data_IF_328324696839
#
_entry.id   IF_328324696839
#
_cell.length_a   1.000
_cell.length_b   1.000
_cell.length_c   1.000
_cell.angle_alpha   90.00
_cell.angle_beta   90.00
_cell.angle_gamma   90.00
#
_symmetry.space_group_name_H-M   'P 1'
#
loop_
_entity.id
_entity.type
_entity.pdbx_description
1 polymer ?
#
# COMPACT_ATOMS: atom_id res chain seq x y z
N UNK A 1 -4.66 -16.61 -1.35
CA UNK A 1 -5.02 -16.84 0.05
C UNK A 1 -6.69 -16.95 0.04
N UNK A 2 -7.00 -17.88 0.54
CA UNK A 2 -8.61 -17.80 0.90
C UNK A 2 -9.03 -16.71 1.59
N UNK A 3 -10.85 -16.19 0.93
CA UNK A 3 -11.18 -15.50 1.57
C UNK A 3 -12.26 -16.45 2.63
N UNK A 4 -12.94 -15.27 3.34
CA UNK A 4 -13.87 -16.12 4.58
C UNK A 4 -15.06 -16.16 3.44
N UNK A 5 -15.46 -15.79 2.30
CA UNK A 5 -16.01 -16.37 1.32
C UNK A 5 -15.97 -17.41 0.40
N UNK A 6 -14.87 -18.24 0.98
CA UNK A 6 -14.14 -19.26 -0.14
C UNK A 6 -13.77 -18.37 -1.54
N UNK A 7 -13.72 -17.36 -1.37
CA UNK A 7 -13.01 -17.00 -2.58
C UNK A 7 -11.36 -16.77 -2.29
N UNK A 8 -10.64 -17.26 -3.94
CA UNK A 8 -9.31 -16.63 -3.62
C UNK A 8 -9.08 -15.73 -3.87
N UNK A 9 -7.72 -14.91 -3.10
CA UNK A 9 -7.50 -13.58 -3.63
C UNK A 9 -6.01 -14.02 -4.92
N UNK A 10 -5.46 -13.71 -5.91
CA UNK A 10 -5.07 -13.65 -6.87
C UNK A 10 -3.47 -13.22 -6.06
N UNK A 11 -2.44 -13.41 -5.59
CA UNK A 11 -1.62 -12.80 -5.22
C UNK A 11 -0.30 -13.00 -6.72
N UNK A 12 0.16 -11.30 -6.55
CA UNK A 12 1.13 -11.44 -8.10
C UNK A 12 2.44 -11.43 -7.56
N UNK A 13 3.39 -11.93 -7.40
CA UNK A 13 4.78 -12.61 -6.91
C UNK A 13 5.73 -12.17 -7.84
N UNK A 14 5.94 -10.68 -7.99
CA UNK A 14 7.61 -10.18 -8.96
C UNK A 14 8.34 -10.66 -8.63
N UNK A 15 9.21 -10.47 -9.86
CA UNK A 15 10.20 -11.12 -10.14
C UNK A 15 11.07 -10.25 -8.84
N UNK A 16 12.55 -11.07 -8.84
CA UNK A 16 13.44 -10.57 -7.55
C UNK A 16 14.06 -8.95 -8.06
N UNK A 17 14.12 -9.18 -9.42
CA UNK A 17 14.47 -7.51 -10.22
C UNK A 17 13.91 -6.53 -10.00
N UNK A 18 12.38 -6.72 -10.36
CA UNK A 18 11.01 -6.29 -10.18
C UNK A 18 10.60 -5.18 -8.76
N UNK A 19 10.96 -6.56 -7.75
CA UNK A 19 11.25 -6.32 -5.96
C UNK A 19 11.95 -5.07 -6.06
N UNK A 20 13.38 -5.13 -6.46
CA UNK A 20 14.41 -4.49 -5.81
C UNK A 20 14.02 -3.17 -6.26
N UNK A 21 13.68 -3.10 -7.56
CA UNK A 21 13.37 -1.60 -8.52
C UNK A 21 12.03 -0.93 -7.64
N UNK A 22 10.59 -1.70 -7.35
CA UNK A 22 9.71 -1.38 -6.71
C UNK A 22 10.16 -0.65 -5.31
N UNK A 23 11.18 -1.43 -4.60
CA UNK A 23 11.54 -1.03 -3.47
C UNK A 23 12.35 0.46 -3.41
N UNK A 24 13.14 0.31 -4.00
CA UNK A 24 13.53 1.84 -4.75
C UNK A 24 12.90 3.03 -5.14
N UNK A 25 12.29 2.64 -5.47
CA UNK A 25 10.99 3.94 -6.08
C UNK A 25 10.31 4.22 -5.28
N UNK A 26 10.17 3.05 -3.95
CA UNK A 26 8.77 3.03 -2.81
C UNK A 26 9.87 4.12 -1.60
N UNK A 27 11.07 3.88 -1.49
CA UNK A 27 11.66 5.03 -0.55
C UNK A 27 12.01 6.14 -1.28
N UNK A 28 12.10 6.19 -1.88
CA UNK A 28 12.54 7.40 -2.67
C UNK A 28 10.78 8.29 -2.92
N UNK A 29 9.81 7.85 -3.00
CA UNK A 29 8.29 8.04 -3.18
C UNK A 29 7.87 9.14 -1.70
N UNK A 30 8.44 7.53 -0.96
CA UNK A 30 7.91 7.20 0.56
C UNK A 30 8.08 8.86 1.18
N UNK A 31 9.70 9.21 1.09
CA UNK A 31 10.34 10.24 1.84
C UNK A 31 9.89 11.37 1.09
N UNK A 32 9.22 11.96 0.08
CA UNK A 32 8.45 12.79 -0.69
C UNK A 32 7.48 12.89 -0.24
N UNK A 33 6.84 12.31 -0.13
CA UNK A 33 4.75 12.17 -0.54
C UNK A 33 4.78 11.95 1.43
N UNK A 34 5.66 11.87 2.17
CA UNK A 34 5.24 11.23 3.43
C UNK A 34 4.36 12.68 4.34
N UNK A 35 4.94 13.62 4.25
CA UNK A 35 4.83 14.97 4.48
C UNK A 35 3.33 15.22 3.96
N UNK A 36 2.60 15.13 2.77
CA UNK A 36 1.47 15.08 2.70
C UNK A 36 0.45 14.14 2.91
N UNK A 37 0.39 13.42 3.70
CA UNK A 37 -0.81 12.58 4.34
C UNK A 37 -0.91 13.09 5.74
N UNK A 38 -2.17 12.64 5.99
CA UNK A 38 -2.87 13.01 7.14
C UNK A 38 -2.20 12.70 8.48
N UNK A 39 -2.42 13.56 9.33
CA UNK A 39 -1.67 12.80 10.49
C UNK A 39 -2.16 11.83 11.48
N UNK A 40 -3.77 11.20 10.46
CA UNK A 40 -4.03 10.39 11.10
C UNK A 40 -3.70 9.32 10.44
N UNK A 41 -3.12 9.31 9.16
CA UNK A 41 -2.74 7.97 8.56
C UNK A 41 -1.70 7.09 9.34
N UNK A 42 -1.81 5.82 9.91
CA UNK A 42 -0.74 5.53 10.34
C UNK A 42 -0.61 3.83 9.70
N UNK A 43 -1.29 3.55 8.97
CA UNK A 43 -1.08 2.34 8.04
C UNK A 43 0.18 2.76 6.45
N UNK A 44 1.08 1.92 6.73
CA UNK A 44 2.42 1.46 5.94
C UNK A 44 3.29 2.68 5.75
N UNK A 45 2.85 3.65 6.81
CA UNK A 45 4.16 4.59 7.29
C UNK A 45 5.34 4.93 7.58
N UNK A 46 6.42 5.43 7.62
CA UNK A 46 7.47 5.63 8.25
C UNK A 46 7.49 5.86 10.13
N UNK A 47 7.85 5.56 10.51
CA UNK A 47 7.29 5.99 12.29
C UNK A 47 5.96 5.81 12.66
N UNK A 48 4.98 5.01 12.07
CA UNK A 48 3.42 5.13 12.42
C UNK A 48 3.75 3.66 12.66
N UNK A 49 2.86 3.30 13.69
CA UNK A 49 2.31 1.99 13.76
C UNK A 49 0.78 1.96 14.35
N UNK A 50 -0.19 0.87 14.11
CA UNK A 50 -0.97 -0.13 13.97
C UNK A 50 -1.47 0.52 16.33
N UNK A 51 -0.45 0.04 16.45
CA UNK A 51 -0.19 0.51 18.18
C UNK A 51 -0.72 2.18 18.20
N UNK A 52 0.00 3.08 17.80
CA UNK A 52 -0.19 4.46 18.02
C UNK A 52 -2.01 5.14 17.00
N UNK A 53 -2.34 4.27 16.44
CA UNK A 53 -3.35 4.01 16.18
C UNK A 53 -4.75 3.82 16.70
N UNK A 54 -4.32 2.58 17.71
CA UNK A 54 -5.08 2.47 19.01
C UNK A 54 -5.25 3.04 19.94
N UNK A 55 -3.86 3.74 20.76
CA UNK A 55 -4.14 4.92 21.31
C UNK A 55 -4.24 5.86 21.02
N UNK A 56 -4.19 6.32 20.20
CA UNK A 56 -5.69 7.54 19.31
C UNK A 56 -6.81 7.63 19.40
N UNK A 57 -6.94 6.18 19.15
CA UNK A 57 -9.07 5.83 19.41
C UNK A 57 -9.33 5.63 20.91
N UNK A 58 -8.32 5.27 21.86
CA UNK A 58 -8.74 5.38 23.30
C UNK A 58 -8.94 6.86 23.46
N UNK A 59 -7.61 7.71 23.34
CA UNK A 59 -7.53 9.40 23.21
C UNK A 59 -9.16 9.89 23.01
N UNK A 60 -10.05 9.55 21.84
CA UNK A 60 -10.79 10.06 21.73
C UNK A 60 -12.04 9.16 22.24
N UNK A 61 -12.18 7.68 22.79
CA UNK A 61 -13.43 7.35 23.43
C UNK A 61 -13.03 8.16 25.03
N UNK A 62 -11.63 8.42 25.61
CA UNK A 62 -12.01 9.40 26.80
C UNK A 62 -12.26 10.55 26.69
N UNK A 63 -12.21 11.43 25.60
CA UNK A 63 -12.76 12.54 25.21
C UNK A 63 -14.23 12.32 25.48
N UNK A 64 -14.85 11.12 25.52
CA UNK A 64 -16.22 11.25 25.61
C UNK A 64 -17.13 10.51 23.57
N UNK A 65 -16.43 10.62 22.79
CA UNK A 65 -16.72 9.62 21.25
C UNK A 65 -17.45 8.58 21.71
N UNK A 66 -18.52 8.26 21.49
CA UNK A 66 -18.88 6.87 21.67
C UNK A 66 -19.22 6.33 20.35
N UNK A 67 -19.66 7.22 19.26
CA UNK A 67 -19.80 6.80 17.88
C UNK A 67 -18.23 6.40 17.04
N UNK A 68 -18.60 5.26 16.05
CA UNK A 68 -17.41 4.77 15.50
C UNK A 68 -18.38 4.64 14.16
N UNK A 69 -17.58 5.43 12.48
CA UNK A 69 -18.15 5.07 11.65
C UNK A 69 -17.24 3.92 10.79
N UNK A 70 -17.37 3.00 10.37
CA UNK A 70 -16.14 2.13 10.16
C UNK A 70 -16.01 2.14 8.40
N UNK A 71 -15.00 2.40 7.38
CA UNK A 71 -15.63 2.52 6.10
C UNK A 71 -14.10 2.06 5.56
N UNK A 72 -14.92 1.36 4.51
CA UNK A 72 -13.71 0.54 3.74
C UNK A 72 -14.25 0.32 2.53
N UNK A 73 -13.56 0.38 1.52
CA UNK A 73 -12.82 0.50 0.18
C UNK A 73 -13.29 -0.42 -0.63
N UNK A 74 -14.24 -1.02 -0.99
CA UNK A 74 -14.17 -2.26 -1.65
C UNK A 74 -13.19 -2.52 -3.01
N UNK A 75 -12.65 -3.47 -2.95
CA UNK A 75 -11.89 -3.96 -4.20
C UNK A 75 -10.89 -2.93 -4.55
N UNK A 76 -10.26 -2.25 -3.93
CA UNK A 76 -9.42 -1.02 -3.93
C UNK A 76 -7.87 -0.33 -4.85
N UNK A 77 -7.70 -2.28 -4.51
CA UNK A 77 -6.55 -2.53 -5.98
C UNK A 77 -6.77 -2.85 -6.59
N UNK A 78 -8.14 -3.32 -7.26
CA UNK A 78 -8.47 -3.54 -8.48
C UNK A 78 -9.09 -2.57 -9.04
N UNK A 79 -9.41 -1.61 -8.53
CA UNK A 79 -10.30 -0.26 -9.30
C UNK A 79 -9.30 1.12 -9.61
N UNK A 80 -7.79 0.58 -9.03
CA UNK A 80 -7.28 1.53 -8.91
C UNK A 80 -6.57 2.34 -10.87
N UNK A 81 -7.58 3.51 -10.88
CA UNK A 81 -6.77 4.05 -12.28
C UNK A 81 -5.41 4.56 -12.33
N UNK A 82 -4.67 3.96 -13.80
CA UNK A 82 -3.23 4.22 -13.57
C UNK A 82 -3.33 5.95 -13.76
N UNK A 83 -4.08 6.56 -14.83
CA UNK A 83 -4.20 7.81 -15.73
C UNK A 83 -3.97 8.60 -14.15
N UNK A 84 -5.44 8.13 -13.51
CA UNK A 84 -5.52 9.02 -12.37
C UNK A 84 -4.23 9.13 -11.14
N UNK A 85 -3.49 8.10 -10.96
CA UNK A 85 -2.48 7.73 -10.10
C UNK A 85 -1.56 8.56 -10.40
N UNK A 86 -0.95 8.49 -11.89
CA UNK A 86 0.01 9.13 -12.57
C UNK A 86 -0.08 10.91 -12.17
N UNK A 87 -1.18 11.11 -12.56
CA UNK A 87 -1.50 12.93 -12.52
C UNK A 87 -1.69 13.46 -10.94
N UNK A 88 -2.01 12.55 -9.79
CA UNK A 88 -1.89 12.62 -8.47
C UNK A 88 -0.45 12.83 -8.40
N UNK A 89 0.09 11.80 -8.65
CA UNK A 89 2.22 11.65 -8.71
C UNK A 89 2.68 12.94 -9.03
N UNK A 90 2.41 13.73 -9.92
CA UNK A 90 3.00 14.91 -10.80
C UNK A 90 2.55 15.92 -10.12
N UNK A 91 1.24 16.18 -9.54
CA UNK A 91 0.46 16.80 -8.68
C UNK A 91 1.42 17.09 -7.51
N UNK A 92 2.02 16.20 -6.96
CA UNK A 92 2.77 16.13 -6.15
C UNK A 92 4.48 16.29 -6.11
N UNK A 93 4.66 17.06 -7.00
CA UNK A 93 5.82 17.06 -7.97
C UNK A 93 6.90 15.96 -8.00
N UNK A 94 6.54 15.05 -8.12
CA UNK A 94 6.78 13.59 -9.18
C UNK A 94 7.20 13.61 -10.59
N UNK A 95 8.04 14.45 -10.91
CA UNK A 95 7.87 15.11 -12.27
C UNK A 95 8.79 14.09 -13.48
N UNK A 96 9.59 13.21 -12.80
CA UNK A 96 10.60 12.55 -13.53
C UNK A 96 9.73 11.53 -14.45
N UNK A 97 9.85 11.58 -15.93
CA UNK A 97 8.98 10.84 -16.79
C UNK A 97 9.86 9.48 -16.93
N UNK A 98 10.75 9.36 -16.40
CA UNK A 98 11.59 7.78 -16.22
C UNK A 98 10.75 6.88 -15.21
N UNK A 99 11.00 7.16 -14.56
CA UNK A 99 10.32 6.54 -13.09
C UNK A 99 8.63 6.98 -13.50
N UNK A 100 7.55 8.12 -13.28
CA UNK A 100 6.41 7.36 -13.57
C UNK A 100 6.41 6.63 -14.77
N UNK A 101 7.10 6.58 -16.15
CA UNK A 101 7.09 5.42 -17.32
C UNK A 101 7.06 4.02 -16.48
N UNK A 102 7.64 3.76 -15.62
CA UNK A 102 8.52 2.51 -14.63
C UNK A 102 7.33 2.48 -13.82
N UNK A 103 7.09 3.50 -13.29
CA UNK A 103 5.44 2.97 -12.22
C UNK A 103 4.44 2.31 -12.92
N UNK A 104 3.98 3.11 -14.03
CA UNK A 104 3.13 2.71 -15.72
C UNK A 104 3.31 1.08 -16.05
N UNK A 105 4.41 1.35 -16.20
CA UNK A 105 4.67 0.11 -16.54
C UNK A 105 4.78 -1.51 -15.65
N UNK A 106 4.79 -1.41 -14.41
CA UNK A 106 4.54 -1.48 -13.23
C UNK A 106 3.15 -2.31 -12.68
N UNK A 107 2.53 -1.23 -12.95
CA UNK A 107 0.71 -1.21 -13.35
C UNK A 107 0.21 -2.00 -14.01
N UNK A 108 0.64 -1.66 -15.59
CA UNK A 108 0.47 -2.78 -16.24
C UNK A 108 0.76 -3.76 -16.68
N UNK A 109 2.01 -4.31 -16.17
CA UNK A 109 2.43 -5.85 -16.36
C UNK A 109 1.48 -7.04 -16.05
N UNK A 110 0.38 -6.83 -15.30
CA UNK A 110 -0.79 -7.82 -15.35
C UNK A 110 -0.39 -8.80 -14.55
N UNK A 111 -0.89 -10.05 -14.68
CA UNK A 111 -0.41 -11.35 -14.14
C UNK A 111 -0.24 -12.25 -14.45
N UNK A 112 0.55 -13.35 -14.75
CA UNK A 112 1.02 -14.31 -15.47
C UNK A 112 -0.23 -15.89 -14.67
N UNK A 113 -0.94 -16.10 -15.26
CA UNK A 113 -1.55 -17.19 -14.46
C UNK A 113 -1.83 -18.21 -15.79
N UNK A 114 -1.20 -19.77 -15.48
CA UNK A 114 -1.53 -20.94 -16.37
C UNK A 114 -0.38 -20.39 -17.34
N UNK A 115 0.64 -19.83 -17.24
CA UNK A 115 1.72 -19.42 -18.43
C UNK A 115 1.22 -18.59 -19.43
N UNK A 116 0.12 -17.31 -19.03
CA UNK A 116 -0.57 -16.58 -19.64
C UNK A 116 -0.59 -15.67 -19.60
N UNK A 117 0.21 -13.73 -19.99
CA UNK A 117 -0.20 -12.93 -19.19
C UNK A 117 -1.33 -12.33 -19.54
N UNK A 118 -1.83 -11.82 -18.35
CA UNK A 118 -3.32 -10.64 -18.64
C UNK A 118 -2.56 -9.46 -18.53
N UNK A 119 -2.49 -8.60 -19.36
CA UNK A 119 -2.06 -7.07 -18.81
C UNK A 119 -3.49 -6.81 -17.99
N UNK A 120 -3.23 -5.87 -17.50
CA UNK A 120 -3.91 -5.08 -16.43
C UNK A 120 -4.22 -3.58 -17.24
N UNK A 121 -5.72 -3.24 -17.46
CA UNK A 121 -5.69 -1.88 -17.86
C UNK A 121 -6.07 -1.10 -16.68
N UNK A 122 -7.08 -1.50 -15.48
CA UNK A 122 -7.13 -1.04 -14.30
C UNK A 122 -6.57 -1.89 -13.10
N UNK A 123 -6.60 -1.41 -12.19
CA UNK A 123 -5.85 -2.33 -10.92
C UNK A 123 -4.49 -2.00 -10.77
N UNK A 124 -4.24 -2.42 -9.56
CA UNK A 124 -2.70 -3.19 -9.62
C UNK A 124 -2.64 -4.77 -9.14
N UNK A 125 -1.61 -5.22 -9.44
CA UNK A 125 -1.54 -6.10 -9.17
C UNK A 125 -0.99 -6.40 -7.31
N UNK A 126 -2.15 -7.09 -6.64
CA UNK A 126 -1.98 -7.71 -5.16
C UNK A 126 -0.81 -8.25 -4.51
N UNK A 127 0.92 -7.63 -4.48
CA UNK A 127 1.67 -8.03 -3.65
C UNK A 127 3.31 -7.27 -4.51
N UNK A 128 2.81 -6.02 -5.12
CA UNK A 128 3.49 -5.01 -6.03
C UNK A 128 3.92 -4.23 -4.81
N UNK A 129 4.42 -2.90 -4.96
CA UNK A 129 4.88 -1.72 -4.65
C UNK A 129 4.01 -1.37 -3.22
N UNK A 130 2.81 -1.78 -3.04
CA UNK A 130 2.20 -1.23 -1.93
C UNK A 130 1.99 -1.93 -0.49
N UNK A 131 3.30 -3.19 -0.60
CA UNK A 131 3.42 -3.76 0.20
C UNK A 131 4.43 -4.40 1.36
N UNK A 132 5.37 -3.27 0.89
CA UNK A 132 6.34 -3.29 1.81
C UNK A 132 6.28 -2.28 2.41
N UNK A 133 5.40 -2.10 3.90
CA UNK A 133 6.33 -1.41 5.02
C UNK A 133 7.44 -2.12 5.31
N UNK A 134 8.80 -1.16 4.99
CA UNK A 134 9.65 -1.56 6.64
C UNK A 134 8.69 -2.32 7.94
N UNK A 135 8.69 -3.48 7.76
CA UNK A 135 9.03 -3.91 9.48
C UNK A 135 9.70 -3.44 10.26
N UNK A 136 8.97 -2.79 11.13
CA UNK A 136 9.87 -1.66 11.80
C UNK A 136 10.66 -2.73 12.84
N UNK A 137 12.09 -2.41 12.86
CA UNK A 137 12.98 -3.29 13.90
C UNK A 137 12.55 -3.69 15.24
N UNK A 138 11.25 -3.20 15.86
CA UNK A 138 10.68 -3.60 16.95
C UNK A 138 9.62 -4.62 17.04
N UNK A 139 9.81 -5.14 15.75
CA UNK A 139 8.28 -6.10 15.82
C UNK A 139 8.95 -7.80 15.62
N UNK A 140 9.72 -8.17 16.37
CA UNK A 140 10.14 -9.31 17.05
C UNK A 140 10.44 -9.13 18.65
N UNK A 141 9.70 -10.01 18.79
CA UNK A 141 10.23 -10.91 20.54
C UNK A 141 10.08 -9.11 21.38
N UNK A 142 9.26 -9.76 22.36
CA UNK A 142 9.06 -8.93 23.62
C UNK A 142 8.06 -8.61 24.21
N UNK A 143 6.84 -8.68 23.75
CA UNK A 143 5.53 -8.13 24.21
C UNK A 143 4.52 -9.48 24.19
N UNK A 144 4.58 -10.23 24.73
CA UNK A 144 3.86 -10.90 25.17
C UNK A 144 4.00 -11.16 27.22
N UNK A 145 3.49 -10.62 27.75
CA UNK A 145 3.49 -11.09 29.03
C UNK A 145 2.53 -12.51 29.22
N UNK A 146 3.48 -13.48 30.15
CA UNK A 146 3.24 -14.42 30.23
C UNK A 146 1.76 -14.94 31.32
#
# INVERSE_FOLDING_TARGET
IPKPNGKKRPLGIPTVVDRVIQQAIAQVLMKKLDSSFSEFSYGFRPRRSAQMAVLKTLEYINEGYDWVIDLDIEAYFDTVNHDKLISILREKNVNDSTTLHLIRKFMQAGIMEDGLVKPSRIGVPQGGLCRYPHKPPYADKDIMPS
#
